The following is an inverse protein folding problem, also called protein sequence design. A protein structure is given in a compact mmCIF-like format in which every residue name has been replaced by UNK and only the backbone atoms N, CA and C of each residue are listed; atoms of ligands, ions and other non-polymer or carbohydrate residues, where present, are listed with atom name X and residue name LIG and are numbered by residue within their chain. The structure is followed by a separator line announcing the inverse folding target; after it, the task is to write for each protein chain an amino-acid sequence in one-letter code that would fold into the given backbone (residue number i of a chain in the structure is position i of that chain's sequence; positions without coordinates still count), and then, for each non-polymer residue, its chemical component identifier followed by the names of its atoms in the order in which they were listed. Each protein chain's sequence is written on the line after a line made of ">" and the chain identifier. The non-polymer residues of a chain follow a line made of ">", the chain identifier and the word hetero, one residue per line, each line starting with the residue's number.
data_IF_784378066577
#
_entry.id   IF_784378066577
#
_cell.length_a   1.000
_cell.length_b   1.000
_cell.length_c   1.000
_cell.angle_alpha   90.00
_cell.angle_beta   90.00
_cell.angle_gamma   90.00
#
_symmetry.space_group_name_H-M   'P 1'
#
loop_
_entity.id
_entity.type
_entity.pdbx_description
1 polymer ?
#
# COMPACT_ATOMS: atom_id res chain seq x y z
N UNK A 1 10.30 -6.80 19.39
CA UNK A 1 11.15 -7.84 18.99
C UNK A 1 11.39 -8.66 20.07
N UNK A 2 11.67 -10.08 20.56
CA UNK A 2 11.59 -10.98 21.70
C UNK A 2 12.50 -11.90 21.73
N UNK A 3 13.85 -12.28 22.62
CA UNK A 3 14.83 -12.77 22.70
C UNK A 3 14.07 -14.16 23.84
N UNK A 4 13.57 -15.26 22.62
CA UNK A 4 13.25 -16.51 23.76
C UNK A 4 14.09 -17.53 23.91
N UNK A 5 14.37 -17.81 25.04
CA UNK A 5 16.27 -19.28 25.35
C UNK A 5 15.09 -19.74 26.48
N UNK A 6 15.37 -21.12 26.57
CA UNK A 6 15.09 -22.22 27.34
C UNK A 6 16.07 -23.17 27.92
N UNK A 7 16.65 -22.85 29.28
CA UNK A 7 16.20 -22.13 30.09
C UNK A 7 16.79 -20.47 29.81
N UNK A 8 15.83 -19.85 30.34
CA UNK A 8 15.26 -18.35 30.42
C UNK A 8 16.83 -17.70 31.00
N UNK A 9 17.52 -17.03 29.89
CA UNK A 9 18.88 -16.35 30.18
C UNK A 9 18.37 -15.23 31.41
N UNK A 10 19.65 -15.31 31.76
CA UNK A 10 19.54 -13.98 33.36
C UNK A 10 20.36 -12.31 32.16
N UNK A 11 20.75 -12.71 31.62
CA UNK A 11 21.41 -11.37 30.51
C UNK A 11 21.01 -11.41 29.12
N UNK A 12 20.37 -10.49 28.42
CA UNK A 12 19.96 -10.18 27.10
C UNK A 12 20.93 -8.98 26.35
N UNK A 13 21.44 -9.02 25.08
CA UNK A 13 21.79 -8.42 24.45
C UNK A 13 20.96 -8.00 22.89
N UNK A 14 21.02 -7.46 22.26
CA UNK A 14 20.55 -6.87 21.03
C UNK A 14 21.45 -6.07 20.54
N UNK A 15 21.37 -6.68 19.47
CA UNK A 15 22.36 -5.58 17.91
C UNK A 15 21.50 -5.50 17.20
N UNK A 16 21.58 -4.46 16.36
CA UNK A 16 21.26 -3.73 14.85
C UNK A 16 22.55 -3.78 13.97
N UNK A 17 22.82 -4.61 12.89
CA UNK A 17 23.56 -4.61 12.39
C UNK A 17 25.21 -4.62 12.38
N UNK A 18 25.00 -5.56 13.29
CA UNK A 18 26.13 -5.89 14.46
C UNK A 18 26.34 -4.70 15.56
N UNK A 19 26.01 -4.35 15.36
CA UNK A 19 26.16 -3.00 17.00
C UNK A 19 25.04 -3.18 17.89
N UNK A 20 25.66 -2.74 18.97
CA UNK A 20 24.77 -3.26 20.27
C UNK A 20 23.91 -1.98 20.77
N UNK A 21 22.35 -2.52 21.07
CA UNK A 21 21.44 -1.06 20.65
C UNK A 21 20.69 -1.31 21.95
N UNK A 22 20.43 -2.56 23.02
CA UNK A 22 19.57 -2.15 23.98
C UNK A 22 20.07 -3.52 24.75
N UNK A 23 19.36 -3.62 25.78
CA UNK A 23 19.25 -4.76 27.20
C UNK A 23 18.24 -5.48 27.60
N UNK A 24 17.68 -6.59 27.64
CA UNK A 24 16.57 -6.90 28.31
C UNK A 24 15.63 -8.23 27.39
N UNK A 25 15.02 -8.87 27.99
CA UNK A 25 14.09 -9.79 26.68
C UNK A 25 13.06 -8.87 25.79
N UNK A 26 12.96 -8.11 25.92
CA UNK A 26 12.25 -7.24 24.86
C UNK A 26 12.93 -5.93 24.57
N UNK A 27 12.84 -6.00 23.12
CA UNK A 27 13.03 -4.78 22.55
C UNK A 27 12.24 -4.60 21.98
N UNK A 28 11.56 -2.72 22.10
CA UNK A 28 10.49 -2.65 21.90
C UNK A 28 10.84 -1.30 20.42
N UNK A 29 10.68 -0.83 19.67
CA UNK A 29 10.48 0.30 18.74
C UNK A 29 9.47 1.06 19.08
N UNK A 30 9.11 2.13 19.81
CA UNK A 30 7.45 3.04 20.13
C UNK A 30 7.43 3.67 18.91
N UNK A 31 8.88 4.30 17.98
CA UNK A 31 8.26 4.68 16.69
C UNK A 31 9.13 4.37 15.68
N UNK A 32 8.82 3.60 15.10
CA UNK A 32 8.96 3.63 13.88
C UNK A 32 10.02 4.06 12.78
N UNK A 33 11.12 4.04 12.32
CA UNK A 33 11.53 4.86 11.15
C UNK A 33 12.39 4.60 10.47
N UNK A 34 12.48 4.88 9.09
CA UNK A 34 13.49 4.24 8.25
C UNK A 34 14.94 3.87 8.80
N UNK A 35 15.39 4.58 9.84
CA UNK A 35 16.73 4.56 10.18
C UNK A 35 16.62 3.06 11.03
N UNK A 36 15.47 2.48 11.94
CA UNK A 36 15.44 1.59 12.32
C UNK A 36 14.94 -0.03 11.57
N UNK A 37 15.27 0.46 10.02
CA UNK A 37 15.89 -0.82 9.46
C UNK A 37 17.09 -1.80 10.03
N UNK A 38 17.21 -2.68 9.44
CA UNK A 38 18.77 -3.58 9.38
C UNK A 38 18.29 -4.86 9.88
N UNK A 39 19.44 -5.40 10.26
CA UNK A 39 19.04 -7.04 10.72
C UNK A 39 19.57 -6.91 11.92
N UNK A 40 19.08 -7.96 12.70
CA UNK A 40 18.19 -7.67 14.11
C UNK A 40 18.76 -9.36 14.48
N UNK A 41 19.91 -9.02 15.86
CA UNK A 41 19.73 -10.60 16.61
C UNK A 41 19.94 -10.18 17.95
N UNK A 42 19.58 -11.71 19.04
CA UNK A 42 19.83 -11.35 20.29
C UNK A 42 21.04 -12.26 20.86
N UNK A 43 21.33 -12.06 21.87
CA UNK A 43 22.40 -12.84 22.37
C UNK A 43 22.05 -13.07 23.78
N UNK A 44 22.40 -14.12 23.96
CA UNK A 44 21.95 -14.57 25.45
C UNK A 44 23.38 -15.50 25.77
N UNK A 45 23.76 -15.42 27.58
CA UNK A 45 25.19 -16.33 27.71
C UNK A 45 25.22 -17.59 27.87
N UNK A 46 23.26 -18.23 27.76
CA UNK A 46 22.91 -19.38 28.12
C UNK A 46 22.41 -20.22 26.41
N UNK A 47 22.08 -19.38 25.55
CA UNK A 47 21.32 -19.92 24.16
C UNK A 47 22.70 -19.20 23.11
N UNK A 48 23.42 -18.11 22.88
CA UNK A 48 24.38 -18.10 22.40
C UNK A 48 23.64 -16.45 21.39
N UNK A 49 24.39 -16.40 20.46
CA UNK A 49 23.80 -15.93 19.28
C UNK A 49 22.15 -16.24 17.88
N UNK A 50 21.17 -15.22 18.12
CA UNK A 50 20.00 -16.03 17.76
C UNK A 50 20.63 -15.90 15.97
N UNK A 51 19.58 -16.39 15.10
CA UNK A 51 19.69 -16.07 13.85
C UNK A 51 19.48 -14.68 13.87
N UNK A 52 19.57 -14.12 12.15
CA UNK A 52 19.53 -12.77 12.00
C UNK A 52 17.97 -12.60 11.39
N UNK A 53 17.07 -11.80 11.60
CA UNK A 53 16.19 -10.79 11.28
C UNK A 53 16.04 -9.54 10.73
N UNK A 54 15.96 -9.45 9.28
CA UNK A 54 16.03 -8.33 9.00
C UNK A 54 14.46 -7.06 9.14
N UNK A 55 14.74 -6.54 9.95
CA UNK A 55 13.64 -5.65 10.23
C UNK A 55 13.82 -4.25 8.28
N UNK A 56 12.93 -4.19 7.98
CA UNK A 56 12.38 -3.49 6.69
C UNK A 56 11.44 -2.10 7.72
N UNK A 57 11.87 -1.14 7.85
CA UNK A 57 11.09 -0.39 8.17
C UNK A 57 11.16 1.07 6.66
N UNK A 58 10.16 1.12 5.96
CA UNK A 58 9.44 1.84 4.71
C UNK A 58 8.98 3.32 5.27
N UNK A 59 9.80 4.13 4.79
CA UNK A 59 9.40 5.19 4.96
C UNK A 59 8.86 6.16 3.72
N UNK A 60 8.12 5.55 3.30
CA UNK A 60 7.19 6.68 2.28
C UNK A 60 5.70 6.02 2.28
N UNK A 61 5.32 6.56 3.44
CA UNK A 61 3.91 6.94 3.92
C UNK A 61 3.47 7.37 2.69
N UNK A 62 3.52 7.65 1.76
CA UNK A 62 2.60 8.44 0.25
C UNK A 62 2.38 8.22 -0.40
N UNK A 63 1.47 7.98 -1.00
CA UNK A 63 1.12 7.33 -2.36
C UNK A 63 -0.10 8.00 -3.15
N UNK A 64 0.28 8.27 -4.68
CA UNK A 64 -0.22 9.00 -5.12
C UNK A 64 -1.77 7.62 -5.65
N UNK A 65 -2.50 8.02 -5.60
CA UNK A 65 -3.99 7.05 -5.60
C UNK A 65 -4.87 7.22 -7.12
N UNK A 66 -4.69 6.84 -8.51
CA UNK A 66 -5.79 6.85 -9.21
C UNK A 66 -6.58 6.01 -9.47
N UNK A 67 -7.90 6.03 -9.87
CA UNK A 67 -9.13 5.58 -10.36
C UNK A 67 -8.03 4.00 -11.24
N UNK A 68 -8.68 2.87 -11.26
CA UNK A 68 -8.23 1.71 -11.56
C UNK A 68 -8.63 1.75 -13.14
N UNK A 69 -10.06 2.56 -13.06
CA UNK A 69 -10.42 1.97 -14.71
C UNK A 69 -10.73 3.90 -15.09
N UNK A 70 -10.50 3.80 -16.52
CA UNK A 70 -11.23 5.60 -16.33
C UNK A 70 -11.89 5.56 -17.63
N UNK A 71 -13.34 5.96 -18.19
CA UNK A 71 -14.10 6.06 -18.81
C UNK A 71 -14.52 7.68 -19.39
N UNK A 72 -14.82 7.43 -20.52
CA UNK A 72 -15.20 9.07 -21.02
C UNK A 72 -16.53 9.45 -20.22
N UNK A 73 -16.35 10.79 -19.89
CA UNK A 73 -17.28 11.36 -19.25
C UNK A 73 -17.17 11.11 -17.14
N UNK A 74 -16.29 9.99 -16.69
CA UNK A 74 -15.78 10.25 -15.75
C UNK A 74 -15.22 11.58 -15.05
N UNK A 75 -15.68 11.31 -13.83
CA UNK A 75 -14.91 12.31 -12.92
C UNK A 75 -14.08 12.05 -12.30
N UNK A 76 -12.79 12.71 -12.77
CA UNK A 76 -11.47 11.99 -12.36
C UNK A 76 -11.01 12.94 -11.36
N UNK A 77 -10.41 11.92 -10.11
CA UNK A 77 -9.59 12.53 -9.24
C UNK A 77 -8.36 11.99 -9.01
N UNK A 78 -7.26 12.55 -8.99
CA UNK A 78 -5.86 11.73 -8.11
C UNK A 78 -6.13 12.39 -6.57
N UNK A 79 -5.66 10.97 -5.59
CA UNK A 79 -5.57 11.53 -4.36
C UNK A 79 -4.39 11.37 -3.59
N UNK A 80 -3.31 12.25 -3.00
CA UNK A 80 -2.34 11.81 -2.62
C UNK A 80 -2.55 11.75 -1.14
N UNK A 81 -1.89 10.24 -0.35
CA UNK A 81 -2.67 10.29 0.88
C UNK A 81 -1.52 9.44 1.57
N UNK A 82 -1.64 9.30 2.73
CA UNK A 82 -0.63 9.13 3.41
C UNK A 82 -0.86 8.62 4.71
N UNK A 83 -0.48 7.55 5.51
CA UNK A 83 -1.11 6.48 6.79
C UNK A 83 -1.89 7.66 7.81
N UNK A 84 -2.98 7.07 7.99
CA UNK A 84 -3.64 6.89 9.16
C UNK A 84 -3.28 8.11 10.37
N UNK A 85 -3.43 8.63 10.92
CA UNK A 85 -3.13 9.34 11.86
C UNK A 85 -1.55 10.09 11.66
N UNK A 86 -1.12 10.31 10.33
CA UNK A 86 0.08 11.44 9.73
C UNK A 86 -0.43 13.05 9.68
N UNK A 87 0.20 13.34 10.42
CA UNK A 87 -0.04 14.83 10.17
C UNK A 87 0.46 15.99 9.21
N UNK A 88 -0.07 15.84 8.06
CA UNK A 88 0.16 16.21 6.39
C UNK A 88 0.53 17.87 6.80
N UNK A 89 1.34 18.25 6.80
CA UNK A 89 1.03 20.26 6.82
C UNK A 89 1.02 20.97 5.23
N UNK A 90 1.45 20.27 4.51
CA UNK A 90 1.47 20.69 3.00
C UNK A 90 1.64 19.53 2.10
N UNK A 91 0.69 19.43 0.56
CA UNK A 91 0.84 18.68 -0.55
C UNK A 91 1.26 19.53 -1.54
N UNK A 92 1.85 18.80 -2.61
CA UNK A 92 2.11 19.77 -3.80
C UNK A 92 1.93 18.58 -4.99
N UNK A 93 1.44 18.91 -6.14
CA UNK A 93 0.83 18.00 -6.88
C UNK A 93 2.00 18.66 -8.37
N UNK A 94 2.65 17.59 -8.93
CA UNK A 94 3.10 17.50 -10.35
C UNK A 94 2.44 16.90 -11.42
N UNK A 95 2.76 18.13 -12.56
CA UNK A 95 2.38 17.58 -13.79
C UNK A 95 3.46 17.60 -14.81
N UNK A 96 4.42 16.46 -15.61
CA UNK A 96 5.08 15.98 -16.26
C UNK A 96 6.81 16.71 -15.58
N UNK A 97 6.64 16.75 -14.34
CA UNK A 97 7.42 17.39 -13.21
C UNK A 97 7.42 19.04 -12.76
N UNK A 98 6.66 19.24 -13.76
CA UNK A 98 5.92 21.04 -12.96
C UNK A 98 4.61 20.72 -11.82
N UNK A 99 4.81 22.06 -11.00
CA UNK A 99 4.46 22.20 -10.04
C UNK A 99 2.90 22.53 -10.38
N UNK A 100 1.73 21.85 -10.43
CA UNK A 100 0.74 22.51 -10.90
C UNK A 100 -0.20 22.99 -9.82
N UNK A 101 -0.09 22.14 -8.64
CA UNK A 101 -1.03 22.68 -7.06
C UNK A 101 -0.17 22.44 -5.89
N UNK A 102 -0.74 22.95 -4.83
CA UNK A 102 -0.15 23.47 -3.86
C UNK A 102 -1.17 23.48 -2.94
N UNK A 103 -1.19 22.92 -1.88
CA UNK A 103 -1.90 23.48 -0.44
C UNK A 103 -2.09 22.49 1.12
N UNK A 104 -2.22 23.38 1.79
CA UNK A 104 -1.83 22.86 3.11
C UNK A 104 -3.33 22.07 3.68
N UNK A 105 -4.27 22.07 2.88
CA UNK A 105 -5.41 21.02 3.18
C UNK A 105 -5.71 20.16 2.12
N UNK A 106 -5.97 20.50 0.65
CA UNK A 106 -6.34 19.96 -0.46
C UNK A 106 -5.40 18.95 -0.76
N UNK A 107 -6.23 17.50 -0.45
CA UNK A 107 -4.93 16.41 -0.75
C UNK A 107 -5.75 16.00 -2.28
N UNK A 108 -6.36 16.24 -2.76
CA UNK A 108 -6.65 15.72 -4.31
C UNK A 108 -6.47 16.91 -5.03
N UNK A 109 -6.50 16.16 -6.78
CA UNK A 109 -6.60 17.12 -7.97
C UNK A 109 -7.16 16.49 -8.77
N UNK A 110 -8.02 17.17 -9.39
CA UNK A 110 -9.27 17.28 -10.20
C UNK A 110 -8.48 16.86 -11.72
N UNK A 111 -9.01 16.14 -12.61
CA UNK A 111 -8.44 16.35 -13.92
C UNK A 111 -9.54 15.86 -15.15
N UNK A 112 -8.87 16.06 -16.04
CA UNK A 112 -9.52 16.37 -17.13
C UNK A 112 -9.49 15.00 -18.21
N UNK A 113 -10.58 14.41 -18.72
CA UNK A 113 -10.02 13.08 -19.29
C UNK A 113 -9.25 13.45 -20.89
N UNK A 114 -8.75 14.44 -20.90
CA UNK A 114 -7.87 14.95 -22.59
C UNK A 114 -6.79 14.98 -21.25
N UNK A 115 -5.88 15.33 -19.82
CA UNK A 115 -5.13 15.47 -19.32
C UNK A 115 -4.08 13.86 -19.15
N UNK A 116 -5.19 12.68 -19.42
CA UNK A 116 -4.70 11.18 -18.89
C UNK A 116 -3.70 10.36 -19.43
N UNK A 117 -3.02 11.74 -20.64
CA UNK A 117 -1.77 11.18 -20.87
C UNK A 117 -0.30 11.60 -20.53
N UNK A 118 -0.77 12.70 -19.54
CA UNK A 118 0.87 13.09 -18.58
C UNK A 118 1.09 12.13 -17.60
N UNK A 119 2.38 12.69 -17.17
CA UNK A 119 2.88 11.53 -16.08
C UNK A 119 2.35 12.28 -14.56
N UNK A 120 1.86 11.81 -13.65
CA UNK A 120 1.53 12.50 -12.46
C UNK A 120 2.22 12.01 -11.00
N UNK A 121 2.79 13.09 -10.38
CA UNK A 121 3.37 12.73 -8.96
C UNK A 121 3.00 14.03 -7.66
N UNK A 122 3.24 13.12 -6.95
CA UNK A 122 2.68 14.19 -5.60
C UNK A 122 3.80 14.21 -4.50
N UNK A 123 3.67 15.42 -3.57
CA UNK A 123 4.42 15.33 -2.57
C UNK A 123 4.00 15.50 -1.62
N UNK A 124 4.10 15.17 -0.33
CA UNK A 124 3.59 15.80 1.11
C UNK A 124 4.21 15.56 1.95
N UNK A 125 3.99 17.01 2.75
CA UNK A 125 5.24 17.53 3.85
C UNK A 125 4.27 16.68 5.21
N UNK A 126 4.93 15.67 6.10
CA UNK A 126 4.01 15.17 7.24
C UNK A 126 5.18 15.34 8.54
N UNK A 127 4.35 15.88 9.39
CA UNK A 127 5.51 16.39 10.89
C UNK A 127 5.60 14.80 11.77
N UNK A 128 6.47 14.81 11.77
CA UNK A 128 7.06 14.33 12.97
C UNK A 128 8.12 14.88 14.22
N UNK A 129 8.92 14.38 14.38
CA UNK A 129 9.72 15.11 15.21
C UNK A 129 10.39 16.60 14.44
N UNK A 130 10.29 16.13 13.29
CA UNK A 130 11.00 17.17 12.23
C UNK A 130 9.77 16.77 11.17
N UNK A 131 9.93 18.12 9.94
CA UNK A 131 9.14 17.87 9.30
C UNK A 131 9.76 17.29 7.83
N UNK A 132 9.29 15.67 7.18
CA UNK A 132 9.24 15.27 6.53
C UNK A 132 8.68 15.58 5.18
N UNK A 133 9.70 15.43 3.96
CA UNK A 133 8.89 15.73 2.42
C UNK A 133 9.00 14.33 1.93
N UNK A 134 7.91 13.87 1.84
CA UNK A 134 7.62 11.92 0.67
C UNK A 134 6.84 12.22 -0.43
N UNK A 135 7.52 11.61 -1.53
CA UNK A 135 7.21 11.16 -2.34
C UNK A 135 6.33 10.55 -3.31
N UNK A 136 5.34 10.63 -4.06
CA UNK A 136 4.92 9.41 -4.84
C UNK A 136 4.64 9.72 -6.09
N UNK A 137 4.62 8.37 -7.22
CA UNK A 137 4.03 8.82 -8.46
C UNK A 137 2.95 7.39 -8.68
N UNK A 138 2.47 7.61 -9.70
CA UNK A 138 1.53 7.04 -9.94
C UNK A 138 1.20 6.83 -11.58
N UNK A 139 1.11 5.75 -12.09
CA UNK A 139 0.43 5.41 -13.68
C UNK A 139 -1.04 5.74 -13.68
N UNK A 140 -1.64 6.52 -14.53
CA UNK A 140 -3.43 6.54 -14.77
C UNK A 140 -3.33 5.45 -16.04
N UNK A 141 -4.02 4.03 -15.34
CA UNK A 141 -5.09 3.44 -16.70
C UNK A 141 -5.57 3.80 -16.96
N UNK A 142 -5.82 3.94 -18.62
CA UNK A 142 -7.17 4.10 -19.11
C UNK A 142 -7.49 2.63 -20.06
N UNK A 143 -8.64 2.25 -20.41
CA UNK A 143 -8.60 1.19 -21.48
C UNK A 143 -9.85 1.87 -21.82
N UNK A 144 -9.80 1.22 -23.35
CA UNK A 144 -11.02 1.35 -24.07
C UNK A 144 -11.72 -0.17 -24.33
N UNK A 145 -13.22 0.11 -24.30
CA UNK A 145 -13.84 -0.99 -23.83
C UNK A 145 -13.80 -2.01 -24.42
N UNK A 146 -12.70 -2.99 -24.01
CA UNK A 146 -12.50 -4.33 -24.45
C UNK A 146 -13.53 -5.16 -25.01
N UNK A 147 -14.99 -5.40 -24.55
CA UNK A 147 -15.70 -6.43 -24.61
C UNK A 147 -15.15 -7.32 -23.32
N UNK A 148 -14.77 -7.07 -22.44
CA UNK A 148 -14.72 -7.95 -20.84
C UNK A 148 -15.58 -7.89 -20.01
N UNK A 149 -15.92 -8.94 -19.16
CA UNK A 149 -16.45 -8.51 -18.04
C UNK A 149 -16.45 -7.39 -16.76
N UNK A 150 -17.08 -5.84 -17.34
CA UNK A 150 -16.86 -4.79 -16.18
C UNK A 150 -17.13 -5.30 -14.79
N UNK A 151 -15.77 -4.84 -14.30
CA UNK A 151 -15.42 -4.32 -12.66
C UNK A 151 -15.93 -3.35 -12.13
N UNK A 152 -16.02 -3.33 -11.26
CA UNK A 152 -15.95 -1.89 -10.20
C UNK A 152 -15.71 -1.77 -8.98
N UNK A 153 -15.24 -1.04 -8.61
CA UNK A 153 -14.17 -0.97 -7.09
C UNK A 153 -14.63 0.44 -5.94
N UNK A 154 -14.75 -0.24 -4.60
CA UNK A 154 -14.70 0.26 -4.28
C UNK A 154 -14.19 0.91 -2.85
N UNK A 155 -13.53 1.31 -2.83
CA UNK A 155 -12.75 2.84 -3.24
C UNK A 155 -12.43 2.55 -4.86
N UNK A 156 -12.35 3.45 -5.94
CA UNK A 156 -12.06 2.95 -6.64
C UNK A 156 -10.43 3.11 -7.28
N UNK A 157 -9.50 3.38 -6.11
CA UNK A 157 -8.06 3.26 -5.93
C UNK A 157 -7.61 2.11 -6.62
N UNK A 158 -6.34 2.33 -7.26
CA UNK A 158 -5.29 1.35 -7.79
C UNK A 158 -4.25 1.03 -7.10
N UNK A 159 -4.24 2.19 -5.53
CA UNK A 159 -2.66 2.02 -4.65
C UNK A 159 -3.68 1.84 -3.20
N UNK A 160 -3.28 1.09 -2.10
CA UNK A 160 -3.99 1.11 -0.74
C UNK A 160 -2.70 1.13 0.14
N UNK A 161 -3.18 1.68 1.17
CA UNK A 161 -2.45 1.61 2.43
C UNK A 161 -3.04 0.94 3.60
N UNK A 162 -2.33 0.26 4.50
CA UNK A 162 -2.68 -0.54 5.54
C UNK A 162 -3.76 -0.38 6.26
N UNK A 163 -4.50 -1.26 6.22
CA UNK A 163 -5.81 -1.17 6.96
C UNK A 163 -6.30 -0.91 6.29
N UNK A 164 -6.93 -0.26 5.11
CA UNK A 164 -7.70 0.48 4.20
C UNK A 164 -8.86 -1.22 3.59
N UNK A 165 -9.99 -1.00 3.24
CA UNK A 165 -10.83 -1.27 2.72
C UNK A 165 -11.07 -1.19 1.47
N UNK A 166 -11.10 -2.25 0.93
CA UNK A 166 -11.82 -2.54 -0.95
C UNK A 166 -12.71 -3.56 -0.88
N UNK A 167 -13.54 -2.80 -1.68
CA UNK A 167 -14.68 -3.99 -2.27
C UNK A 167 -14.42 -3.99 -3.77
N UNK A 168 -14.29 -5.35 -4.23
CA UNK A 168 -14.06 -5.29 -5.85
C UNK A 168 -15.63 -6.01 -6.19
N UNK A 169 -16.12 -5.82 -7.52
CA UNK A 169 -17.63 -5.95 -7.88
C UNK A 169 -17.52 -6.71 -9.41
N UNK A 170 -17.81 -7.58 -9.44
CA UNK A 170 -17.84 -8.13 -11.21
C UNK A 170 -19.48 -8.02 -11.61
N UNK A 171 -19.58 -7.14 -12.26
CA UNK A 171 -20.82 -6.70 -13.05
C UNK A 171 -21.38 -7.50 -14.17
N UNK A 172 -22.09 -8.38 -13.67
CA UNK A 172 -22.85 -9.61 -13.92
C UNK A 172 -24.54 -10.05 -14.41
N UNK A 173 -24.56 -10.82 -14.52
CA UNK A 173 -26.25 -11.26 -14.28
C UNK A 173 -26.30 -12.15 -12.77
N UNK A 174 -27.29 -12.50 -12.65
CA UNK A 174 -27.86 -13.11 -11.16
C UNK A 174 -27.09 -14.71 -11.51
N UNK A 175 -27.66 -14.88 -13.00
CA UNK A 175 -27.65 -16.82 -12.72
C UNK A 175 -26.32 -17.22 -13.15
N UNK A 176 -25.30 -16.25 -13.42
CA UNK A 176 -23.96 -16.55 -13.72
C UNK A 176 -22.87 -16.90 -12.39
N UNK A 177 -21.89 -17.70 -12.91
CA UNK A 177 -20.89 -18.00 -11.76
C UNK A 177 -19.82 -17.15 -11.73
N UNK A 178 -19.53 -17.13 -10.29
CA UNK A 178 -18.07 -16.12 -10.40
C UNK A 178 -17.16 -16.58 -9.62
N UNK A 179 -15.61 -16.03 -10.07
CA UNK A 179 -14.66 -16.66 -9.32
C UNK A 179 -13.64 -15.55 -9.26
N UNK A 180 -13.23 -15.18 -8.24
CA UNK A 180 -11.98 -13.74 -8.11
C UNK A 180 -10.93 -14.90 -7.82
N UNK A 181 -9.99 -14.40 -8.90
CA UNK A 181 -8.35 -14.79 -9.12
C UNK A 181 -7.83 -14.07 -8.30
N UNK A 182 -6.61 -14.11 -7.76
CA UNK A 182 -5.48 -13.41 -7.39
C UNK A 182 -4.07 -14.23 -7.75
N UNK A 183 -3.35 -13.45 -9.01
CA UNK A 183 -2.14 -14.27 -8.99
C UNK A 183 -2.56 -15.79 -9.84
N UNK A 184 -3.71 -15.91 -10.37
CA UNK A 184 -4.58 -16.98 -11.11
C UNK A 184 -4.69 -18.02 -10.07
N UNK A 185 -4.30 -17.61 -8.65
CA UNK A 185 -5.48 -18.44 -7.57
C UNK A 185 -6.75 -18.46 -6.77
N UNK A 186 -7.31 -19.37 -6.59
CA UNK A 186 -8.70 -18.61 -6.42
C UNK A 186 -9.00 -18.10 -5.05
N UNK A 187 -9.62 -16.89 -4.37
CA UNK A 187 -9.74 -16.20 -3.46
C UNK A 187 -11.17 -16.22 -3.02
N UNK A 188 -12.09 -16.28 -4.02
CA UNK A 188 -13.21 -15.78 -3.93
C UNK A 188 -14.32 -16.49 -5.14
N UNK A 189 -15.34 -16.88 -4.39
CA UNK A 189 -16.51 -17.45 -5.07
C UNK A 189 -17.74 -16.61 -5.41
N UNK A 190 -17.60 -14.96 -5.07
CA UNK A 190 -18.78 -15.01 -5.12
C UNK A 190 -18.74 -13.11 -5.96
N UNK A 191 -20.19 -12.38 -6.56
CA UNK A 191 -20.12 -11.48 -7.42
C UNK A 191 -19.15 -10.26 -6.89
N UNK A 192 -19.32 -10.01 -5.41
CA UNK A 192 -18.61 -9.42 -5.03
C UNK A 192 -16.98 -9.59 -3.99
N UNK A 193 -16.06 -9.41 -3.89
CA UNK A 193 -14.88 -9.90 -2.99
C UNK A 193 -14.20 -8.46 -2.33
N UNK A 194 -14.32 -8.82 -0.88
CA UNK A 194 -14.30 -7.55 0.11
C UNK A 194 -12.94 -8.07 0.77
N UNK A 195 -11.90 -7.04 0.42
CA UNK A 195 -11.02 -7.32 1.67
C UNK A 195 -10.97 -5.92 2.66
N UNK A 196 -11.23 -6.47 3.84
CA UNK A 196 -10.89 -5.80 4.96
C UNK A 196 -9.90 -5.71 5.43
N UNK A 197 -9.48 -4.49 6.43
CA UNK A 197 -7.92 -4.23 6.74
C UNK A 197 -7.04 -4.75 5.91
N UNK A 198 -6.88 -4.93 4.63
CA UNK A 198 -5.69 -4.72 3.40
C UNK A 198 -4.09 -5.17 4.32
N UNK A 199 -3.31 -5.96 3.35
CA UNK A 199 -2.14 -6.03 3.92
C UNK A 199 -1.44 -6.25 2.75
N UNK A 200 0.16 -5.85 2.96
CA UNK A 200 0.73 -6.31 1.42
C UNK A 200 0.70 -7.43 0.92
N UNK A 201 0.71 -8.62 1.43
CA UNK A 201 0.75 -9.46 0.77
C UNK A 201 -0.78 -10.06 -0.22
N UNK A 202 -1.83 -8.84 -0.08
CA UNK A 202 -3.24 -8.96 -0.82
C UNK A 202 -2.43 -7.85 -2.24
N UNK A 203 -1.28 -7.21 -2.33
CA UNK A 203 -0.97 -7.45 -3.86
C UNK A 203 -0.72 -8.30 -4.53
N UNK A 204 -1.35 -7.64 -6.01
CA UNK A 204 -1.20 -8.88 -6.58
C UNK A 204 -2.14 -8.17 -8.18
N UNK A 205 -1.94 -9.72 -9.25
CA UNK A 205 -2.69 -9.62 -10.15
C UNK A 205 -4.38 -9.72 -9.94
N UNK A 206 -5.65 -9.22 -10.13
CA UNK A 206 -6.80 -9.90 -9.89
C UNK A 206 -7.46 -10.21 -11.23
N UNK A 207 -8.62 -10.83 -10.92
CA UNK A 207 -9.29 -11.26 -12.24
C UNK A 207 -10.24 -11.74 -11.78
N UNK A 208 -11.52 -11.53 -12.47
CA UNK A 208 -13.05 -12.15 -12.31
C UNK A 208 -12.91 -13.07 -13.39
N UNK A 209 -13.40 -13.98 -13.19
CA UNK A 209 -14.08 -14.81 -13.96
C UNK A 209 -15.40 -15.39 -13.51
N UNK A 210 -15.75 -15.29 -14.91
CA UNK A 210 -17.59 -15.67 -15.16
C UNK A 210 -17.79 -17.00 -15.85
N UNK A 211 -18.75 -17.52 -15.82
CA UNK A 211 -19.71 -18.45 -16.43
C UNK A 211 -19.88 -17.91 -18.31
N UNK A 212 -19.79 -16.33 -18.69
CA UNK A 212 -19.79 -15.79 -19.59
C UNK A 212 -18.45 -15.05 -20.05
N UNK A 213 -17.06 -15.10 -19.47
CA UNK A 213 -15.85 -14.80 -19.47
C UNK A 213 -15.20 -14.18 -18.67
N UNK A 214 -13.51 -13.73 -18.95
CA UNK A 214 -13.20 -13.39 -17.97
C UNK A 214 -12.90 -11.34 -18.01
N UNK A 215 -12.68 -10.74 -17.07
CA UNK A 215 -12.89 -9.88 -16.96
C UNK A 215 -11.56 -9.44 -17.45
N UNK A 216 -10.74 -8.19 -17.72
CA UNK A 216 -9.43 -7.36 -17.49
C UNK A 216 -8.84 -7.83 -16.46
N UNK A 217 -7.45 -8.24 -16.30
CA UNK A 217 -6.40 -8.06 -15.33
C UNK A 217 -5.95 -6.79 -14.89
N UNK A 218 -6.37 -6.56 -13.45
CA UNK A 218 -5.99 -4.96 -12.80
C UNK A 218 -5.21 -5.75 -11.80
N UNK A 219 -4.06 -4.48 -11.53
CA UNK A 219 -3.06 -4.89 -10.60
C UNK A 219 -3.37 -3.92 -9.39
N UNK A 220 -3.50 -4.73 -8.03
CA UNK A 220 -3.48 -4.05 -6.95
C UNK A 220 -2.46 -3.99 -6.27
N UNK A 221 -1.93 -2.80 -6.00
CA UNK A 221 -1.03 -2.37 -4.53
C UNK A 221 -1.25 -2.00 -3.69
N UNK A 222 -0.63 -2.47 -2.46
CA UNK A 222 -0.89 -2.13 -1.18
C UNK A 222 0.68 -2.09 -0.18
N UNK A 223 0.70 -0.46 0.42
CA UNK A 223 1.91 -0.13 0.80
C UNK A 223 1.97 0.18 2.42
N UNK A 224 2.30 -0.16 2.90
CA UNK A 224 2.30 0.47 4.43
C UNK A 224 2.05 1.73 5.04
#
# INVERSE_FOLDING_TARGET
>A
MTCNVEPPASFYHWYRNNKAISTGKNYVIFFAESENSGDYKCWTRTGGTSEIVTLSVISDPVILQAPLYVYEGDNISLQCSSPSGSVATQTIFYRNNQTISKSTTNDTLQLKYTDLKDTYSCSRQVLTTITHTYKAETTISYTENAGTIPVTFTPDWNKLLTGDNITMTCNGGNDWTYQWLQNDTLVAEEQTYTITSVQVGHSGIYQCRTSQGLSLPFRLEVSN
#
